data_IF_288942162345
#
_entry.id   IF_288942162345
#
_cell.length_a   1.000
_cell.length_b   1.000
_cell.length_c   1.000
_cell.angle_alpha   90.00
_cell.angle_beta   90.00
_cell.angle_gamma   90.00
#
_symmetry.space_group_name_H-M   'P 1'
#
loop_
_entity.id
_entity.type
_entity.pdbx_description
1 polymer ?
#
# COMPACT_ATOMS: atom_id res chain seq x y z
N UNK A 1 -12.74 -42.27 -58.96
CA UNK A 1 -13.22 -40.60 -59.12
C UNK A 1 -13.64 -40.54 -57.50
N UNK A 2 -12.29 -39.63 -56.94
CA UNK A 2 -12.05 -39.06 -55.74
C UNK A 2 -12.48 -37.64 -55.90
N UNK A 3 -13.67 -37.29 -55.49
CA UNK A 3 -14.02 -35.83 -54.60
C UNK A 3 -13.34 -35.19 -53.54
N UNK A 4 -12.64 -34.32 -54.05
CA UNK A 4 -12.28 -33.41 -52.96
C UNK A 4 -13.41 -32.20 -52.69
N UNK A 5 -13.84 -32.26 -51.31
CA UNK A 5 -14.21 -31.34 -50.52
C UNK A 5 -13.68 -30.46 -50.37
N UNK A 6 -13.56 -29.27 -50.47
CA UNK A 6 -12.86 -27.88 -49.82
C UNK A 6 -14.18 -27.56 -48.91
N UNK A 7 -13.36 -27.41 -47.92
CA UNK A 7 -13.98 -26.91 -46.85
C UNK A 7 -13.33 -25.23 -46.87
N UNK A 8 -14.54 -24.22 -47.05
CA UNK A 8 -14.60 -23.08 -47.09
C UNK A 8 -14.37 -22.66 -45.40
N UNK A 9 -13.70 -22.27 -44.76
CA UNK A 9 -13.62 -21.63 -43.82
C UNK A 9 -13.69 -20.23 -44.07
N UNK A 10 -15.33 -19.86 -43.42
CA UNK A 10 -15.42 -18.60 -43.66
C UNK A 10 -15.43 -17.98 -42.18
N UNK A 11 -13.97 -17.45 -41.98
CA UNK A 11 -13.38 -16.38 -40.98
C UNK A 11 -14.26 -14.87 -40.92
N UNK A 12 -15.69 -15.16 -40.20
CA UNK A 12 -16.19 -13.86 -40.14
C UNK A 12 -15.49 -13.02 -39.13
N UNK A 13 -14.86 -11.60 -39.58
CA UNK A 13 -14.33 -10.76 -38.63
C UNK A 13 -15.55 -10.15 -38.31
N UNK A 14 -15.50 -10.29 -37.17
CA UNK A 14 -16.45 -9.01 -36.36
C UNK A 14 -15.95 -7.83 -36.52
N UNK A 15 -15.88 -7.14 -37.55
CA UNK A 15 -15.28 -5.47 -37.30
C UNK A 15 -16.71 -4.91 -36.45
N UNK A 16 -16.17 -5.51 -34.85
CA UNK A 16 -16.94 -4.52 -34.20
C UNK A 16 -16.54 -2.80 -34.55
N UNK A 17 -17.43 -1.99 -35.44
CA UNK A 17 -17.19 -0.58 -35.16
C UNK A 17 -17.27 0.08 -33.66
N UNK A 18 -15.88 -0.19 -33.68
CA UNK A 18 -16.16 0.82 -31.97
C UNK A 18 -16.86 2.31 -32.02
N UNK A 19 -17.79 2.52 -32.27
CA UNK A 19 -18.60 3.90 -32.04
C UNK A 19 -18.47 4.62 -30.87
N UNK A 20 -17.71 5.55 -31.37
CA UNK A 20 -17.07 6.65 -30.47
C UNK A 20 -18.01 6.84 -29.42
N UNK A 21 -17.28 6.75 -28.01
CA UNK A 21 -18.13 6.77 -27.18
C UNK A 21 -18.77 8.43 -26.72
N UNK A 22 -19.72 8.79 -26.75
CA UNK A 22 -20.08 10.00 -26.52
C UNK A 22 -19.90 10.87 -24.89
N UNK A 23 -19.59 11.98 -24.63
CA UNK A 23 -19.61 12.54 -23.82
C UNK A 23 -20.67 12.37 -22.71
N UNK A 24 -21.89 11.85 -22.79
CA UNK A 24 -22.93 11.53 -22.27
C UNK A 24 -22.66 10.45 -21.87
N UNK A 25 -22.75 9.26 -22.81
CA UNK A 25 -22.17 8.21 -22.05
C UNK A 25 -20.96 8.18 -21.28
N UNK A 26 -19.70 8.94 -21.85
CA UNK A 26 -18.81 8.68 -20.64
C UNK A 26 -19.13 9.37 -19.01
N UNK A 27 -20.18 10.39 -19.01
CA UNK A 27 -20.59 10.81 -17.90
C UNK A 27 -21.67 9.47 -17.24
N UNK A 28 -21.97 9.14 -17.91
CA UNK A 28 -23.41 7.68 -17.28
C UNK A 28 -22.31 6.63 -16.66
N UNK A 29 -21.24 6.45 -17.28
CA UNK A 29 -20.08 5.77 -16.88
C UNK A 29 -19.45 5.96 -15.30
N UNK A 30 -19.00 7.40 -15.56
CA UNK A 30 -18.31 8.13 -14.30
C UNK A 30 -19.16 7.89 -13.24
N UNK A 31 -20.56 8.15 -13.45
CA UNK A 31 -21.84 8.51 -12.27
C UNK A 31 -21.95 6.58 -11.49
N UNK A 32 -21.69 5.69 -12.35
CA UNK A 32 -21.54 4.35 -12.20
C UNK A 32 -20.27 3.39 -11.63
N UNK A 33 -19.06 4.22 -11.65
CA UNK A 33 -17.86 4.18 -10.76
C UNK A 33 -16.86 3.72 -12.43
N UNK A 34 -17.55 3.66 -13.35
CA UNK A 34 -16.37 2.96 -14.26
C UNK A 34 -15.57 3.90 -15.16
N UNK A 35 -14.57 4.34 -14.22
CA UNK A 35 -13.85 5.09 -14.17
C UNK A 35 -12.42 5.31 -15.88
N UNK A 36 -12.19 3.61 -16.08
CA UNK A 36 -11.86 2.90 -17.09
C UNK A 36 -12.17 3.30 -18.58
N UNK A 37 -13.94 2.76 -18.14
CA UNK A 37 -13.96 3.46 -19.42
C UNK A 37 -14.62 4.65 -20.03
N UNK A 38 -14.55 5.52 -18.92
CA UNK A 38 -14.79 7.06 -19.22
C UNK A 38 -14.02 7.63 -19.21
N UNK A 39 -12.58 7.21 -18.89
CA UNK A 39 -11.74 8.13 -19.00
C UNK A 39 -11.18 8.18 -20.20
N UNK A 40 -10.92 7.64 -21.05
CA UNK A 40 -10.66 8.00 -22.73
C UNK A 40 -11.43 9.00 -22.78
N UNK A 41 -12.21 9.17 -22.77
CA UNK A 41 -12.92 10.44 -23.54
C UNK A 41 -12.36 11.43 -22.85
N UNK A 42 -12.93 11.50 -21.58
CA UNK A 42 -12.79 12.65 -21.04
C UNK A 42 -11.51 13.17 -20.87
N UNK A 43 -10.50 11.79 -21.09
CA UNK A 43 -8.84 12.66 -21.58
C UNK A 43 -9.08 13.33 -23.40
N UNK A 44 -9.50 13.07 -24.14
CA UNK A 44 -9.71 13.34 -25.28
C UNK A 44 -10.07 15.19 -25.03
N UNK A 45 -11.35 15.49 -24.12
CA UNK A 45 -11.92 16.68 -24.02
C UNK A 45 -10.76 17.38 -22.98
N UNK A 46 -10.15 17.01 -22.20
CA UNK A 46 -9.55 17.66 -21.35
C UNK A 46 -8.34 18.34 -22.05
N UNK A 47 -7.47 17.32 -23.12
CA UNK A 47 -6.48 18.04 -23.88
C UNK A 47 -7.03 18.57 -25.11
N UNK A 48 -8.39 18.89 -25.12
CA UNK A 48 -9.07 19.80 -26.60
C UNK A 48 -9.21 21.39 -26.09
N UNK A 49 -9.85 20.91 -24.31
CA UNK A 49 -10.21 22.02 -23.91
C UNK A 49 -9.14 22.22 -22.55
N UNK A 50 -7.85 22.88 -22.54
CA UNK A 50 -7.49 22.17 -21.01
C UNK A 50 -7.90 23.70 -20.05
N UNK A 51 -8.52 24.71 -20.72
CA UNK A 51 -9.12 25.55 -19.28
C UNK A 51 -10.54 24.91 -18.98
N UNK A 52 -11.18 24.07 -19.62
CA UNK A 52 -12.46 23.86 -18.93
C UNK A 52 -12.08 22.83 -17.70
N UNK A 53 -12.57 23.53 -16.35
CA UNK A 53 -12.41 22.89 -15.16
C UNK A 53 -13.54 21.89 -15.21
N UNK A 54 -14.25 21.34 -15.46
CA UNK A 54 -15.37 20.09 -15.66
C UNK A 54 -14.64 18.78 -16.15
N UNK A 55 -13.78 19.31 -17.79
CA UNK A 55 -13.22 17.88 -18.02
C UNK A 55 -11.59 17.71 -17.73
N UNK A 56 -11.21 18.74 -17.22
CA UNK A 56 -10.23 18.66 -16.03
C UNK A 56 -10.56 17.69 -14.67
N UNK A 57 -11.58 18.01 -13.92
CA UNK A 57 -12.33 17.52 -13.20
C UNK A 57 -12.53 15.72 -13.43
N UNK A 58 -13.34 15.93 -14.24
CA UNK A 58 -14.09 14.24 -14.65
C UNK A 58 -12.47 13.16 -15.30
N UNK A 59 -11.62 13.52 -16.04
CA UNK A 59 -9.98 12.99 -15.97
C UNK A 59 -9.60 13.30 -14.91
N UNK A 60 -9.25 13.58 -14.14
CA UNK A 60 -8.20 13.88 -12.84
C UNK A 60 -9.03 12.98 -11.59
N UNK A 61 -10.24 12.70 -11.89
CA UNK A 61 -11.00 11.57 -10.99
C UNK A 61 -10.71 10.40 -11.67
N UNK A 62 -10.94 10.29 -13.17
CA UNK A 62 -10.64 8.90 -13.43
C UNK A 62 -9.34 8.39 -13.43
N UNK A 63 -8.37 9.21 -13.85
CA UNK A 63 -6.97 8.95 -13.61
C UNK A 63 -6.37 8.50 -12.00
N UNK A 64 -7.18 9.41 -11.13
CA UNK A 64 -7.20 8.79 -9.27
C UNK A 64 -7.01 7.35 -9.30
N UNK A 65 -9.12 7.19 -9.87
CA UNK A 65 -9.39 5.72 -9.58
C UNK A 65 -9.13 4.85 -10.36
N UNK A 66 -7.99 5.02 -11.09
CA UNK A 66 -7.43 4.05 -11.90
C UNK A 66 -5.92 4.01 -11.31
N UNK A 67 -4.98 4.39 -11.04
CA UNK A 67 -3.89 4.58 -10.28
C UNK A 67 -2.96 5.47 -11.00
N UNK A 68 -3.26 6.34 -11.37
CA UNK A 68 -2.40 7.34 -11.55
C UNK A 68 -2.97 8.62 -11.28
N UNK A 69 -1.89 8.82 -9.57
CA UNK A 69 -2.22 9.97 -8.78
C UNK A 69 -1.54 11.41 -9.44
N UNK A 70 -0.02 11.18 -9.97
CA UNK A 70 0.59 12.40 -10.43
C UNK A 70 -0.35 12.62 -11.82
N UNK A 71 -1.09 12.14 -12.66
CA UNK A 71 -1.52 12.44 -13.56
C UNK A 71 -2.90 13.04 -13.34
N UNK A 72 -3.58 12.73 -12.23
CA UNK A 72 -4.97 13.60 -11.32
C UNK A 72 -4.53 14.52 -10.93
N UNK A 73 -3.31 14.43 -9.64
CA UNK A 73 -2.67 15.89 -9.47
C UNK A 73 -2.55 17.28 -10.68
N UNK A 74 -2.23 17.07 -11.41
CA UNK A 74 -1.98 17.60 -12.92
C UNK A 74 -3.49 18.53 -13.36
N UNK A 75 -4.53 17.60 -13.76
CA UNK A 75 -6.08 17.91 -13.90
C UNK A 75 -6.57 18.63 -12.80
N UNK A 76 -6.65 18.17 -11.62
CA UNK A 76 -7.59 18.41 -10.83
C UNK A 76 -7.25 20.19 -9.99
N UNK A 77 -6.07 20.12 -10.15
CA UNK A 77 -5.32 21.56 -9.48
C UNK A 77 -6.32 22.36 -10.66
N UNK A 78 -6.07 22.24 -12.13
CA UNK A 78 -6.71 23.07 -12.98
C UNK A 78 -8.47 23.19 -12.36
N UNK A 79 -9.26 21.85 -11.94
CA UNK A 79 -10.00 21.78 -11.97
C UNK A 79 -10.92 22.63 -10.20
N UNK A 80 -9.93 22.73 -9.68
CA UNK A 80 -9.73 23.37 -8.29
C UNK A 80 -9.54 25.10 -8.44
N UNK A 81 -8.33 25.30 -9.04
CA UNK A 81 -8.63 26.64 -10.05
C UNK A 81 -9.87 27.06 -10.28
N UNK A 82 -10.26 26.34 -11.55
CA UNK A 82 -12.02 26.56 -11.54
C UNK A 82 -12.81 26.46 -11.13
N UNK A 83 -12.66 26.43 -9.87
CA UNK A 83 -13.76 26.12 -8.95
C UNK A 83 -14.76 24.87 -9.09
N UNK A 84 -14.21 24.06 -9.07
CA UNK A 84 -15.70 22.99 -10.08
C UNK A 84 -15.64 22.27 -8.68
N UNK A 85 -16.88 22.22 -8.43
CA UNK A 85 -17.32 21.43 -6.84
C UNK A 85 -16.99 20.27 -6.80
N UNK A 86 -16.45 20.00 -5.30
CA UNK A 86 -15.96 18.36 -4.96
C UNK A 86 -14.32 18.69 -5.80
N UNK A 87 -14.01 19.41 -6.44
CA UNK A 87 -12.38 19.24 -7.08
C UNK A 87 -11.14 19.60 -5.74
N UNK A 88 -11.24 19.64 -4.51
CA UNK A 88 -10.68 19.64 -3.56
C UNK A 88 -10.29 18.17 -2.62
N UNK A 89 -11.41 17.85 -3.22
CA UNK A 89 -11.57 16.99 -2.06
C UNK A 89 -11.19 15.75 -2.62
N UNK A 90 -10.88 15.78 -4.16
CA UNK A 90 -10.22 14.96 -5.06
C UNK A 90 -8.96 15.44 -5.14
N UNK A 91 -8.56 16.41 -4.99
CA UNK A 91 -6.97 16.74 -5.56
C UNK A 91 -6.19 16.56 -4.15
N UNK A 92 -7.01 16.97 -2.81
CA UNK A 92 -6.53 16.45 -1.39
C UNK A 92 -6.28 14.78 -1.31
N UNK A 93 -7.07 13.84 -1.84
CA UNK A 93 -6.91 12.58 -2.33
C UNK A 93 -5.40 11.93 -3.12
N UNK A 94 -5.34 12.71 -4.67
CA UNK A 94 -4.62 12.73 -5.09
C UNK A 94 -2.92 13.21 -4.56
N UNK A 95 -3.18 14.11 -3.98
CA UNK A 95 -2.16 14.61 -2.87
C UNK A 95 -1.40 13.57 -2.03
N UNK A 96 -2.35 12.90 -1.01
CA UNK A 96 -2.18 11.73 -0.44
C UNK A 96 -1.53 10.80 -0.83
N UNK A 97 -1.87 10.27 -2.01
CA UNK A 97 -1.53 9.06 -2.92
C UNK A 97 -0.01 9.07 -3.71
N UNK A 98 0.41 10.74 -3.71
CA UNK A 98 1.78 11.38 -4.32
C UNK A 98 2.80 11.62 -2.72
N UNK A 99 2.30 11.46 -2.04
CA UNK A 99 2.90 11.94 0.10
C UNK A 99 2.88 13.56 -0.20
N UNK A 100 2.14 14.11 -0.77
CA UNK A 100 2.31 15.47 -1.02
C UNK A 100 1.21 15.83 0.20
N UNK A 101 1.91 15.55 1.55
CA UNK A 101 0.26 15.09 2.79
C UNK A 101 0.22 16.71 3.24
N UNK A 102 0.91 17.33 3.23
CA UNK A 102 0.46 19.25 3.26
C UNK A 102 0.12 19.91 2.66
N UNK A 103 -0.09 19.59 1.43
CA UNK A 103 -1.07 20.09 0.41
C UNK A 103 -2.11 19.21 0.59
N UNK A 104 -2.39 18.67 0.93
CA UNK A 104 -3.20 17.30 0.68
C UNK A 104 -4.24 17.73 2.42
N UNK A 105 -3.59 18.44 3.03
CA UNK A 105 -4.01 18.86 4.72
C UNK A 105 -4.58 19.94 4.21
N UNK A 106 -3.77 21.09 3.42
CA UNK A 106 -4.59 22.39 2.98
C UNK A 106 -6.28 22.18 2.16
N UNK A 107 -5.47 21.07 1.30
CA UNK A 107 -7.12 20.78 0.49
C UNK A 107 -8.33 20.37 1.22
N UNK A 108 -7.76 19.74 2.46
CA UNK A 108 -8.89 19.29 3.06
C UNK A 108 -9.59 20.18 4.21
N UNK A 109 -8.78 20.73 4.71
CA UNK A 109 -8.98 22.15 5.25
C UNK A 109 -9.93 23.38 4.68
N UNK A 110 -9.71 23.11 3.13
CA UNK A 110 -10.54 24.52 2.00
C UNK A 110 -12.05 23.59 1.97
N UNK A 111 -12.11 22.48 2.00
CA UNK A 111 -13.14 21.61 1.25
C UNK A 111 -14.23 21.67 2.58
N UNK A 112 -13.37 21.31 3.82
CA UNK A 112 -14.66 21.57 5.00
C UNK A 112 -15.14 22.71 5.40
N UNK A 113 -14.17 24.11 5.34
CA UNK A 113 -14.85 24.88 4.93
C UNK A 113 -15.80 25.71 4.59
N UNK A 114 -15.87 25.03 3.00
CA UNK A 114 -16.63 24.77 1.95
C UNK A 114 -17.96 24.61 1.90
N UNK A 115 -17.78 23.24 2.75
CA UNK A 115 -19.14 22.03 3.08
C UNK A 115 -19.91 23.04 4.36
N UNK A 116 -19.17 23.38 5.22
CA UNK A 116 -19.74 23.82 6.45
C UNK A 116 -20.68 25.02 6.01
N UNK A 117 -19.84 26.37 5.02
CA UNK A 117 -20.90 27.41 4.81
C UNK A 117 -22.10 26.94 3.96
N UNK A 118 -22.32 25.64 3.30
CA UNK A 118 -22.92 25.22 2.90
C UNK A 118 -23.74 24.17 3.43
N UNK A 119 -23.40 23.77 4.79
CA UNK A 119 -24.86 22.94 5.91
C UNK A 119 -24.39 21.80 5.61
N UNK A 120 -23.32 21.44 4.31
CA UNK A 120 -23.20 19.86 4.12
C UNK A 120 -22.65 19.35 5.32
N UNK A 121 -22.49 17.69 5.27
CA UNK A 121 -21.69 16.98 6.13
C UNK A 121 -20.12 17.05 6.16
N UNK A 122 -19.55 17.29 6.75
CA UNK A 122 -18.07 17.03 6.71
C UNK A 122 -17.12 15.96 7.70
N UNK A 123 -18.18 15.00 7.79
CA UNK A 123 -17.58 13.59 8.67
C UNK A 123 -16.46 13.01 7.76
N UNK A 124 -16.41 12.86 6.17
CA UNK A 124 -15.74 12.15 5.28
C UNK A 124 -15.01 13.11 5.18
N UNK A 125 -14.97 14.27 5.10
CA UNK A 125 -13.49 15.07 4.54
C UNK A 125 -12.75 15.32 5.86
N UNK A 126 -13.36 15.38 7.23
CA UNK A 126 -12.97 15.44 8.17
C UNK A 126 -11.82 13.82 8.72
N UNK A 127 -12.26 12.65 8.29
CA UNK A 127 -11.75 11.58 8.28
C UNK A 127 -10.27 11.40 7.96
N UNK A 128 -10.37 11.99 6.44
CA UNK A 128 -9.61 12.42 5.20
C UNK A 128 -8.38 13.27 5.58
N UNK A 129 -8.88 14.18 6.54
CA UNK A 129 -7.82 14.92 7.19
C UNK A 129 -6.76 14.74 8.30
N UNK A 130 -7.54 14.13 8.98
CA UNK A 130 -6.82 13.36 10.29
C UNK A 130 -5.94 12.42 9.38
N UNK A 131 -6.33 11.80 8.55
CA UNK A 131 -5.46 10.23 8.08
C UNK A 131 -4.19 11.34 7.54
N UNK A 132 -4.23 12.45 6.50
CA UNK A 132 -3.56 12.94 6.10
C UNK A 132 -2.74 13.91 7.04
N UNK A 133 -2.86 14.56 8.34
CA UNK A 133 -1.83 14.91 9.49
C UNK A 133 -1.47 13.74 10.03
N UNK A 134 -2.18 12.60 10.24
CA UNK A 134 -1.66 11.28 10.24
C UNK A 134 -0.15 10.80 9.76
N UNK A 135 -0.10 11.07 8.24
CA UNK A 135 0.51 10.74 7.40
C UNK A 135 1.43 11.40 7.48
N UNK A 136 1.32 12.60 8.02
CA UNK A 136 2.39 14.28 7.16
C UNK A 136 3.41 13.62 8.72
N UNK A 137 2.89 13.61 9.93
CA UNK A 137 3.72 12.75 11.39
C UNK A 137 4.68 12.10 10.93
N UNK A 138 4.15 11.38 10.32
CA UNK A 138 5.17 10.07 9.87
C UNK A 138 5.83 10.23 9.21
N UNK A 139 5.83 11.17 8.16
CA UNK A 139 6.61 11.65 7.26
C UNK A 139 7.58 12.22 7.74
N UNK A 140 7.34 13.48 8.62
CA UNK A 140 8.39 14.01 9.26
C UNK A 140 9.12 12.99 10.73
N UNK A 141 8.76 12.00 10.39
CA UNK A 141 9.50 11.25 11.70
C UNK A 141 10.44 10.43 10.73
N UNK A 142 10.26 10.37 9.26
CA UNK A 142 11.13 9.33 8.44
C UNK A 142 13.07 10.03 8.44
N UNK A 143 13.52 8.62 9.15
CA UNK A 143 14.95 9.16 8.58
C UNK A 143 15.29 8.38 7.12
N UNK A 144 16.07 9.42 6.54
CA UNK A 144 16.42 9.29 5.43
C UNK A 144 17.67 8.05 5.17
N UNK A 145 17.31 7.07 4.63
CA UNK A 145 18.32 6.12 4.63
C UNK A 145 18.92 6.03 3.62
N UNK A 146 20.29 5.77 3.92
CA UNK A 146 21.49 5.70 2.99
C UNK A 146 21.82 4.20 2.61
N UNK A 147 21.81 3.86 1.37
CA UNK A 147 21.70 2.78 0.62
C UNK A 147 23.52 2.34 0.58
N UNK A 148 23.70 1.92 1.26
CA UNK A 148 25.05 1.31 1.24
C UNK A 148 25.56 0.57 -0.04
N UNK A 149 24.73 -0.66 -0.38
CA UNK A 149 24.87 -1.17 -1.66
C UNK A 149 23.52 -2.04 -1.90
N UNK A 150 23.89 -2.66 -3.55
CA UNK A 150 22.54 -3.28 -3.77
C UNK A 150 22.95 -4.28 -4.49
N UNK A 151 22.11 -5.49 -4.20
CA UNK A 151 22.28 -7.02 -4.63
C UNK A 151 21.59 -7.60 -5.78
N UNK A 152 21.39 -7.93 -7.09
CA UNK A 152 20.71 -9.03 -7.82
C UNK A 152 20.85 -10.15 -7.32
N UNK A 153 20.07 -10.97 -6.40
CA UNK A 153 20.45 -12.64 -6.12
C UNK A 153 19.16 -13.44 -6.81
N UNK A 154 18.93 -14.67 -6.68
CA UNK A 154 18.22 -15.14 -6.83
C UNK A 154 17.43 -15.70 -5.75
N UNK A 155 15.76 -15.80 -5.82
CA UNK A 155 14.78 -16.15 -4.56
C UNK A 155 15.25 -16.96 -3.88
N UNK A 156 16.27 -18.31 -4.28
CA UNK A 156 16.08 -19.24 -3.38
C UNK A 156 17.92 -18.78 -2.64
N UNK A 157 18.58 -17.91 -2.79
CA UNK A 157 19.38 -17.47 -2.15
C UNK A 157 19.48 -15.92 -1.49
N UNK A 158 18.52 -15.39 -1.61
CA UNK A 158 18.07 -14.67 -1.09
C UNK A 158 19.22 -14.02 0.24
N UNK A 159 19.11 -14.76 1.32
CA UNK A 159 19.72 -15.17 2.23
C UNK A 159 21.09 -15.27 2.30
N UNK A 160 21.76 -15.30 1.15
CA UNK A 160 23.57 -15.41 1.11
C UNK A 160 24.20 -14.06 0.99
N UNK A 161 23.22 -13.39 0.43
CA UNK A 161 23.13 -11.17 -0.18
C UNK A 161 23.63 -11.06 1.36
N UNK A 162 23.24 -11.50 2.81
CA UNK A 162 22.98 -11.01 4.17
C UNK A 162 23.93 -11.48 4.86
N UNK A 163 24.91 -10.39 5.30
CA UNK A 163 26.45 -10.65 5.90
C UNK A 163 26.17 -10.04 7.38
N UNK A 164 25.22 -11.08 7.82
CA UNK A 164 24.60 -10.72 9.52
C UNK A 164 26.26 -11.11 10.12
N UNK A 165 26.53 -10.29 11.61
CA UNK A 165 27.62 -10.89 12.40
C UNK A 165 27.26 -11.90 12.71
N UNK A 166 27.72 -12.58 13.70
CA UNK A 166 27.17 -13.56 14.57
C UNK A 166 26.84 -13.09 15.92
N UNK A 167 27.00 -11.97 16.31
CA UNK A 167 26.97 -11.26 17.26
C UNK A 167 25.82 -10.70 17.22
N UNK A 168 24.97 -10.49 16.04
CA UNK A 168 23.99 -10.34 15.61
C UNK A 168 22.83 -11.57 15.56
N UNK A 169 22.66 -12.63 15.91
CA UNK A 169 21.67 -13.97 15.59
C UNK A 169 22.10 -14.41 14.33
N UNK A 170 20.92 -15.20 13.99
CA UNK A 170 20.99 -15.94 12.40
C UNK A 170 19.58 -15.68 12.39
N UNK A 171 19.58 -15.83 10.53
CA UNK A 171 18.54 -15.60 9.88
C UNK A 171 18.20 -17.12 9.15
N UNK A 172 17.49 -17.41 8.49
CA UNK A 172 16.79 -18.63 7.79
C UNK A 172 15.81 -18.99 7.04
N UNK A 173 15.82 -18.73 6.09
CA UNK A 173 14.36 -19.46 5.38
C UNK A 173 12.64 -20.11 6.09
N UNK A 174 11.98 -19.70 6.50
CA UNK A 174 10.92 -20.33 6.97
C UNK A 174 10.31 -21.95 6.86
N UNK A 175 10.64 -21.99 4.99
CA UNK A 175 10.48 -23.52 5.30
C UNK A 175 11.51 -24.08 5.37
N UNK A 176 13.07 -23.65 5.35
CA UNK A 176 14.30 -24.56 5.69
C UNK A 176 14.33 -24.55 7.58
N UNK A 177 13.72 -23.97 7.83
CA UNK A 177 13.95 -23.67 9.65
C UNK A 177 12.92 -25.04 10.06
N UNK A 178 11.49 -24.35 9.47
CA UNK A 178 10.43 -25.73 10.24
C UNK A 178 9.80 -26.62 8.96
N UNK A 179 11.13 -27.01 8.36
CA UNK A 179 10.82 -28.19 6.98
C UNK A 179 9.67 -28.02 6.61
N UNK A 180 9.11 -27.28 6.26
CA UNK A 180 7.71 -27.20 5.49
C UNK A 180 7.34 -27.51 3.96
N UNK A 181 6.43 -27.78 3.16
CA UNK A 181 6.28 -27.26 2.11
C UNK A 181 5.17 -26.21 1.62
N UNK A 182 5.82 -25.89 0.55
CA UNK A 182 5.10 -24.31 0.23
C UNK A 182 6.05 -23.52 -0.03
N UNK A 183 5.17 -22.46 -0.29
CA UNK A 183 6.02 -21.07 -0.66
C UNK A 183 5.89 -20.06 0.57
N UNK A 184 6.67 -20.20 1.28
CA UNK A 184 6.33 -19.10 2.67
C UNK A 184 7.41 -18.38 2.59
N UNK A 185 7.06 -16.44 2.42
CA UNK A 185 8.05 -15.39 2.21
C UNK A 185 8.63 -15.15 3.13
N UNK A 186 8.48 -15.44 4.29
CA UNK A 186 9.01 -15.23 5.37
C UNK A 186 10.28 -15.69 5.97
N UNK A 187 11.06 -15.15 6.98
CA UNK A 187 12.64 -15.67 7.41
C UNK A 187 12.05 -16.04 8.31
N UNK A 188 12.75 -16.81 9.46
CA UNK A 188 13.17 -16.89 10.90
C UNK A 188 14.17 -16.40 11.76
N UNK A 189 14.12 -15.14 12.17
CA UNK A 189 15.34 -14.70 12.99
C UNK A 189 15.30 -15.77 14.27
N UNK A 190 16.93 -16.00 14.49
CA UNK A 190 17.34 -16.55 15.86
C UNK A 190 17.99 -15.67 16.68
N UNK A 191 17.89 -15.08 17.81
CA UNK A 191 18.97 -14.63 18.58
C UNK A 191 20.14 -14.71 18.89
N UNK A 192 21.05 -13.88 19.33
CA UNK A 192 22.60 -13.96 19.45
C UNK A 192 23.13 -15.31 20.05
N UNK A 193 22.03 -15.62 21.08
CA UNK A 193 22.34 -16.34 22.26
C UNK A 193 21.47 -17.98 21.97
N UNK A 194 21.07 -17.73 20.28
CA UNK A 194 20.36 -19.18 19.99
C UNK A 194 18.93 -19.73 20.78
N UNK A 195 18.52 -18.66 22.02
CA UNK A 195 17.53 -19.35 22.64
C UNK A 195 16.52 -18.94 22.03
N UNK A 196 15.98 -18.15 21.30
CA UNK A 196 14.90 -17.48 21.10
C UNK A 196 15.01 -17.17 19.55
N UNK A 197 13.25 -17.68 18.86
CA UNK A 197 13.24 -17.11 17.36
C UNK A 197 12.12 -16.61 17.15
N UNK A 198 11.89 -15.77 16.19
CA UNK A 198 11.33 -14.85 15.84
C UNK A 198 10.72 -15.03 14.48
N UNK A 199 9.65 -15.28 14.23
CA UNK A 199 9.09 -15.41 12.82
C UNK A 199 7.55 -14.69 12.25
N UNK A 200 7.17 -15.24 11.27
CA UNK A 200 5.78 -14.50 11.17
C UNK A 200 5.05 -15.98 10.52
N UNK A 201 3.79 -15.74 10.85
CA UNK A 201 2.70 -16.84 10.30
C UNK A 201 0.94 -16.26 10.88
N UNK A 202 0.33 -17.35 9.69
CA UNK A 202 -1.03 -16.58 9.98
C UNK A 202 -1.66 -16.48 11.37
N UNK A 203 -2.09 -15.15 11.64
CA UNK A 203 -2.63 -15.28 13.11
C UNK A 203 -4.13 -15.42 12.71
N UNK A 204 -4.66 -15.51 14.11
CA UNK A 204 -6.32 -15.48 14.23
C UNK A 204 -7.46 -15.09 13.02
N UNK A 205 -6.78 -13.43 12.71
CA UNK A 205 -7.21 -12.44 11.48
C UNK A 205 -7.31 -12.99 10.00
N UNK A 206 -6.25 -13.72 9.94
CA UNK A 206 -5.63 -14.22 8.74
C UNK A 206 -4.66 -13.47 8.38
N UNK A 207 -4.09 -12.11 8.81
CA UNK A 207 -3.38 -11.47 8.73
C UNK A 207 -1.69 -12.07 8.94
N UNK A 208 -0.52 -11.62 8.79
CA UNK A 208 1.19 -12.16 9.33
C UNK A 208 0.83 -11.83 10.89
N UNK A 209 1.06 -12.22 11.69
CA UNK A 209 1.26 -11.97 12.73
C UNK A 209 2.78 -12.16 13.31
N UNK A 210 3.37 -11.54 14.12
CA UNK A 210 4.66 -11.80 14.30
C UNK A 210 4.33 -13.04 15.92
N UNK A 211 5.52 -14.07 15.96
CA UNK A 211 5.39 -15.39 16.84
C UNK A 211 6.99 -15.28 17.57
N UNK A 212 6.98 -15.77 18.69
CA UNK A 212 8.27 -16.26 19.25
C UNK A 212 7.60 -17.59 20.10
N UNK A 213 9.56 -18.59 19.95
CA UNK A 213 9.48 -19.77 20.33
C UNK A 213 10.69 -19.74 21.18
N UNK A 214 10.90 -20.03 22.52
CA UNK A 214 11.96 -19.93 23.38
C UNK A 214 12.27 -21.63 23.25
N UNK A 215 13.25 -21.81 22.98
CA UNK A 215 14.42 -23.17 23.15
C UNK A 215 14.32 -23.59 24.15
N UNK A 216 13.39 -25.18 23.95
CA UNK A 216 13.44 -25.98 25.43
C UNK A 216 15.12 -26.70 25.37
N UNK A 217 15.34 -27.88 25.98
CA UNK A 217 16.29 -28.50 26.26
C UNK A 217 16.53 -29.33 25.16
N UNK A 218 15.44 -29.74 23.81
CA UNK A 218 15.81 -30.86 23.21
C UNK A 218 14.83 -30.16 21.88
N UNK A 219 13.96 -29.09 22.06
CA UNK A 219 12.90 -28.76 21.05
C UNK A 219 12.65 -27.55 21.08
N UNK A 220 11.98 -26.95 20.26
CA UNK A 220 10.88 -25.75 20.53
C UNK A 220 9.86 -25.46 21.19
N UNK A 221 9.74 -24.76 21.99
CA UNK A 221 7.84 -24.09 22.31
C UNK A 221 7.16 -23.95 21.77
N UNK A 222 5.89 -24.15 22.18
CA UNK A 222 4.51 -23.66 20.91
C UNK A 222 4.42 -22.14 20.62
N UNK A 223 4.59 -22.04 19.61
CA UNK A 223 4.63 -20.35 19.24
C UNK A 223 3.52 -19.68 19.52
N UNK A 224 3.90 -18.32 20.74
CA UNK A 224 3.41 -17.45 20.76
C UNK A 224 3.15 -15.99 20.10
N UNK A 225 2.21 -15.40 19.86
CA UNK A 225 2.12 -14.07 18.86
C UNK A 225 2.67 -13.26 20.01
N UNK A 226 3.55 -12.28 19.13
CA UNK A 226 3.97 -10.75 20.38
C UNK A 226 2.77 -10.23 20.89
N UNK A 227 3.10 -9.87 22.04
CA UNK A 227 2.00 -9.46 22.91
C UNK A 227 1.63 -7.73 22.48
N UNK A 228 0.92 -6.55 22.26
CA UNK A 228 0.41 -5.57 22.15
C UNK A 228 0.60 -5.10 20.55
N UNK A 229 1.08 -3.75 20.43
CA UNK A 229 0.17 -2.88 19.37
C UNK A 229 1.29 -3.74 17.92
N UNK A 230 2.18 -4.51 17.97
CA UNK A 230 3.23 -5.17 16.76
C UNK A 230 2.05 -5.70 15.42
N UNK A 231 0.73 -6.76 16.43
CA UNK A 231 -0.15 -7.78 15.52
C UNK A 231 -0.67 -6.76 15.65
N UNK A 232 -1.58 -5.41 15.79
CA UNK A 232 -2.79 -5.06 15.81
C UNK A 232 -3.42 -4.64 14.22
N UNK A 233 -2.39 -4.24 13.29
CA UNK A 233 -2.66 -3.75 12.19
C UNK A 233 -1.67 -4.02 11.16
N UNK A 234 -2.61 -4.72 9.95
CA UNK A 234 -2.17 -5.57 8.98
C UNK A 234 -1.11 -6.69 8.57
N UNK A 235 -0.31 -6.50 8.10
CA UNK A 235 0.62 -7.44 8.15
C UNK A 235 1.47 -7.52 8.88
N UNK A 236 2.48 -7.92 9.91
CA UNK A 236 3.45 -8.24 10.57
C UNK A 236 4.69 -8.63 10.04
N UNK A 237 5.51 -8.81 9.59
CA UNK A 237 6.44 -9.50 8.55
C UNK A 237 8.42 -8.94 9.35
N UNK A 238 9.08 -9.96 9.02
CA UNK A 238 10.59 -9.74 8.63
C UNK A 238 11.26 -9.38 10.27
N UNK A 239 10.97 -9.82 11.61
CA UNK A 239 11.23 -9.05 12.72
C UNK A 239 12.94 -9.37 12.79
N UNK A 240 13.69 -8.53 13.23
CA UNK A 240 14.78 -8.45 13.69
C UNK A 240 15.03 -7.93 15.01
N UNK A 241 15.52 -8.69 15.96
CA UNK A 241 15.71 -7.74 17.62
C UNK A 241 17.34 -7.96 17.77
N UNK A 242 16.86 -6.02 18.41
CA UNK A 242 18.60 -5.87 18.68
C UNK A 242 19.26 -6.99 19.56
N UNK A 243 21.10 -6.95 20.26
CA UNK A 243 21.45 -7.22 21.18
C UNK A 243 20.81 -6.78 22.57
N UNK A 244 20.46 -5.78 22.59
CA UNK A 244 19.66 -5.82 24.10
C UNK A 244 18.64 -6.69 24.33
N UNK A 245 18.12 -7.37 23.48
CA UNK A 245 17.04 -8.27 23.47
C UNK A 245 15.79 -7.57 23.92
N UNK A 246 15.32 -6.16 23.65
CA UNK A 246 14.19 -5.15 24.07
C UNK A 246 13.85 -5.18 23.16
N UNK A 247 14.84 -4.02 21.86
CA UNK A 247 14.42 -3.60 21.06
C UNK A 247 14.39 -4.46 19.51
N UNK A 248 12.94 -4.63 18.89
CA UNK A 248 12.50 -5.11 17.94
C UNK A 248 12.07 -4.52 16.66
N UNK A 249 12.87 -4.44 15.81
CA UNK A 249 12.57 -3.99 14.32
C UNK A 249 11.59 -5.43 13.54
N UNK A 250 10.64 -4.52 13.08
CA UNK A 250 9.66 -5.56 12.05
C UNK A 250 9.11 -4.42 10.81
N UNK A 251 8.79 -5.21 9.43
CA UNK A 251 7.69 -4.56 8.84
C UNK A 251 6.85 -4.70 8.91
N UNK A 252 5.80 -3.30 8.82
CA UNK A 252 4.27 -4.08 8.51
C UNK A 252 3.66 -2.99 7.32
N UNK A 253 2.45 -3.53 6.63
CA UNK A 253 1.47 -2.85 5.65
C UNK A 253 0.37 -2.16 6.37
N UNK A 254 0.16 -2.35 7.57
CA UNK A 254 -0.99 -2.11 8.54
C UNK A 254 -0.85 -0.80 8.82
N UNK A 255 0.24 0.04 9.21
CA UNK A 255 -0.05 1.22 9.42
C UNK A 255 1.30 1.61 8.69
N UNK A 256 1.58 3.45 8.26
CA UNK A 256 2.55 3.79 7.12
C UNK A 256 2.27 4.19 6.11
N UNK A 257 3.39 4.54 5.18
CA UNK A 257 2.74 5.71 4.04
C UNK A 257 2.00 4.65 2.83
N UNK A 258 2.80 3.26 3.15
CA UNK A 258 1.48 2.62 2.21
C UNK A 258 3.20 1.61 1.69
N UNK A 259 2.35 0.01 1.25
CA UNK A 259 3.28 -0.66 1.52
C UNK A 259 3.58 -1.71 3.04
N UNK A 260 4.88 -2.12 3.05
CA UNK A 260 5.85 -2.33 4.14
C UNK A 260 6.41 -0.90 4.28
N UNK A 261 6.06 -0.74 5.57
CA UNK A 261 7.25 0.12 6.11
C UNK A 261 7.81 -0.28 7.79
N UNK A 262 9.14 0.03 7.29
CA UNK A 262 9.95 -0.80 8.81
C UNK A 262 9.77 0.06 10.27
N UNK A 263 9.29 -0.22 10.97
CA UNK A 263 8.97 0.07 12.65
C UNK A 263 9.71 -0.74 13.53
N UNK A 264 9.78 1.01 14.92
CA UNK A 264 11.03 0.09 15.64
C UNK A 264 10.03 0.23 16.93
N UNK A 265 9.96 -0.83 17.97
CA UNK A 265 9.50 -1.33 19.33
C UNK A 265 9.68 -1.54 20.14
N UNK A 266 10.17 -0.93 21.68
CA UNK A 266 11.11 -1.89 22.88
C UNK A 266 9.84 -2.88 23.78
N UNK A 267 10.03 -4.04 24.11
CA UNK A 267 9.41 -4.40 24.74
C UNK A 267 9.75 -3.79 26.25
N UNK A 268 8.78 -3.66 27.11
CA UNK A 268 8.66 -3.36 28.47
C UNK A 268 8.31 -4.55 29.27
N UNK A 269 9.51 -4.22 29.98
CA UNK A 269 9.32 -6.35 31.05
C UNK A 269 8.24 -5.54 32.27
N UNK A 270 8.05 -4.62 32.76
CA UNK A 270 6.93 -4.19 33.74
C UNK A 270 5.95 -4.33 33.50
N UNK A 271 5.21 -4.24 31.70
CA UNK A 271 3.77 -4.71 31.56
C UNK A 271 3.74 -5.66 30.74
N UNK A 272 4.63 -6.60 30.82
CA UNK A 272 4.77 -7.31 29.99
C UNK A 272 4.28 -7.65 28.28
N UNK A 273 4.46 -5.93 27.64
CA UNK A 273 3.74 -5.94 26.54
C UNK A 273 5.00 -4.59 25.64
N UNK A 274 4.98 -4.78 24.17
CA UNK A 274 5.86 -3.56 23.45
C UNK A 274 5.17 -2.55 23.52
N UNK A 275 6.02 -1.45 23.33
CA UNK A 275 5.49 0.15 23.54
C UNK A 275 4.67 0.35 22.16
N UNK A 276 4.18 1.84 21.78
CA UNK A 276 3.53 1.83 20.44
C UNK A 276 5.00 1.61 19.52
N UNK A 277 4.67 1.18 18.45
CA UNK A 277 6.01 1.12 17.78
C UNK A 277 5.74 2.57 16.68
N UNK A 278 6.87 3.24 16.45
CA UNK A 278 7.19 4.20 16.11
C UNK A 278 8.36 4.06 14.44
#
# INVERSE_FOLDING_TARGET
MKGKYILFLICSFFLGGASAQTLEQARALFTKGDYEQAKPVFQKYAKSQPSNGNYSYWYGVCCLKTGEPEEAVKYLETAVKRRVAGGQLYLGQAYNDTYRFEDAVNCFEEYIADLTKRKRSTEEAEALLEKSKADLRMLKGVEDVCIIDSFVVDKANFLSAYKISEESGKLFMFNEFFQTEGDHPGTVYETEIGNKIYYSEKGERGNLDIFSKNKLLNEWSNGRPLPGSINESGNANYPFVLSDGVTIYYATDGEGLGGYDIFVTRYNTNTDSYLTPE
#
